data_IF_794088431801
#
_entry.id   IF_794088431801
#
_cell.length_a   1.000
_cell.length_b   1.000
_cell.length_c   1.000
_cell.angle_alpha   90.00
_cell.angle_beta   90.00
_cell.angle_gamma   90.00
#
_symmetry.space_group_name_H-M   'P 1'
#
loop_
_entity.id
_entity.type
_entity.pdbx_description
1 polymer ?
#
# COMPACT_ATOMS: atom_id res chain seq x y z
N UNK A 1 -4.38 5.51 -19.49
CA UNK A 1 -4.68 4.13 -19.31
C UNK A 1 -3.59 2.91 -19.27
N UNK A 2 -3.26 3.22 -20.16
CA UNK A 2 -1.98 1.59 -20.03
C UNK A 2 -1.01 1.87 -19.34
N UNK A 3 0.14 3.07 -19.29
CA UNK A 3 1.00 3.84 -18.97
C UNK A 3 1.05 2.87 -17.09
N UNK A 4 0.37 2.89 -16.45
CA UNK A 4 0.46 2.45 -15.19
C UNK A 4 0.34 0.67 -15.30
N UNK A 5 0.26 0.10 -16.43
CA UNK A 5 0.40 -1.20 -16.46
C UNK A 5 2.18 -1.57 -16.34
N UNK A 6 2.69 -0.26 -16.97
CA UNK A 6 4.67 -0.11 -16.62
C UNK A 6 5.23 -0.16 -15.50
N UNK A 7 4.05 -0.41 -14.16
CA UNK A 7 4.67 -0.09 -13.02
C UNK A 7 4.47 -1.28 -12.09
N UNK A 8 4.83 -1.14 -11.14
CA UNK A 8 4.65 -1.78 -10.11
C UNK A 8 5.14 -0.31 -8.61
N UNK A 9 4.01 -0.94 -7.61
CA UNK A 9 3.98 0.34 -6.43
C UNK A 9 4.25 -1.17 -5.15
N UNK A 10 4.96 -1.01 -4.25
CA UNK A 10 5.01 -1.87 -3.33
C UNK A 10 4.71 -0.83 -1.64
N UNK A 11 3.71 -1.23 -0.97
CA UNK A 11 3.88 -0.51 0.41
C UNK A 11 4.11 -1.58 1.13
N UNK A 12 4.62 -1.11 2.46
CA UNK A 12 5.54 -1.79 3.77
C UNK A 12 5.44 -1.05 5.10
N UNK A 13 5.10 -1.55 6.06
CA UNK A 13 5.45 -1.54 7.19
C UNK A 13 5.74 -2.49 8.11
N UNK A 14 6.96 -1.38 8.67
CA UNK A 14 7.90 -2.14 9.08
C UNK A 14 7.99 -2.09 10.91
N UNK A 15 7.96 -3.51 11.62
CA UNK A 15 7.88 -2.92 12.90
C UNK A 15 9.26 -4.08 13.36
N UNK A 16 9.18 -3.97 14.48
CA UNK A 16 10.39 -4.59 15.56
C UNK A 16 9.67 -6.23 15.13
N UNK A 17 11.14 -6.79 14.43
CA UNK A 17 10.97 -8.13 13.68
C UNK A 17 9.53 -8.78 13.06
N UNK A 18 8.54 -7.45 12.83
CA UNK A 18 7.43 -7.48 11.37
C UNK A 18 7.52 -6.61 10.81
N UNK A 19 7.05 -6.95 9.54
CA UNK A 19 6.98 -6.25 8.25
C UNK A 19 5.29 -7.11 7.53
N UNK A 20 4.69 -5.96 6.76
CA UNK A 20 3.16 -6.35 6.08
C UNK A 20 3.41 -5.58 5.21
N UNK A 21 3.75 -6.25 4.01
CA UNK A 21 3.75 -5.90 2.80
C UNK A 21 2.85 -5.71 1.43
N UNK A 22 2.33 -5.03 1.06
CA UNK A 22 1.36 -4.75 -0.01
C UNK A 22 2.34 -4.86 -1.77
N UNK A 23 2.24 -5.34 -2.54
CA UNK A 23 2.67 -5.16 -4.29
C UNK A 23 1.14 -5.45 -5.09
N UNK A 24 1.30 -4.02 -5.69
CA UNK A 24 0.37 -4.13 -7.06
C UNK A 24 0.77 -3.32 -8.16
N UNK A 25 -0.29 -2.88 -9.05
CA UNK A 25 0.08 -2.14 -10.36
C UNK A 25 -0.71 -0.47 -10.22
N UNK A 26 -0.21 0.10 -10.31
CA UNK A 26 -0.46 1.38 -9.83
C UNK A 26 -1.96 1.70 -10.43
N UNK A 27 -2.96 1.60 -10.26
CA UNK A 27 -4.35 2.89 -11.14
C UNK A 27 -4.05 3.75 -11.76
N UNK A 28 -4.83 3.73 -12.95
CA UNK A 28 -4.66 5.42 -13.51
C UNK A 28 -5.58 6.11 -13.12
N UNK A 29 -5.04 7.50 -12.88
CA UNK A 29 -6.08 8.52 -12.41
C UNK A 29 -7.39 8.62 -12.82
N UNK A 30 -8.00 7.95 -13.96
CA UNK A 30 -9.21 7.77 -14.75
C UNK A 30 -9.99 6.95 -14.09
N UNK A 31 -9.65 6.04 -13.18
CA UNK A 31 -10.42 4.67 -12.87
C UNK A 31 -10.40 5.35 -11.30
N UNK A 32 -9.84 6.44 -10.74
CA UNK A 32 -10.21 6.31 -9.15
C UNK A 32 -9.28 6.03 -8.35
N UNK A 33 -9.93 5.56 -7.15
CA UNK A 33 -9.51 4.84 -6.27
C UNK A 33 -10.96 4.20 -5.33
N UNK A 34 -12.22 5.12 -5.51
CA UNK A 34 -13.31 4.90 -4.46
C UNK A 34 -13.30 2.68 -5.07
N UNK A 35 -13.81 2.71 -5.95
CA UNK A 35 -13.66 1.01 -6.41
C UNK A 35 -12.95 -0.14 -5.78
N UNK A 36 -11.74 0.35 -5.78
CA UNK A 36 -10.29 -0.31 -5.55
C UNK A 36 -9.93 -0.42 -3.45
N UNK A 37 -11.01 0.22 -3.34
CA UNK A 37 -10.91 0.54 -1.98
C UNK A 37 -12.06 0.11 -1.33
N UNK A 38 -13.33 -0.07 -1.66
CA UNK A 38 -14.90 -1.43 -1.84
C UNK A 38 -14.41 -2.77 -2.05
N UNK A 39 -13.50 -2.75 -3.07
CA UNK A 39 -13.30 -4.05 -3.69
C UNK A 39 -11.97 -4.87 -2.75
N UNK A 40 -11.25 -4.12 -1.36
CA UNK A 40 -10.37 -4.34 -0.88
C UNK A 40 -8.81 -4.58 -1.78
N UNK A 41 -9.30 -3.79 -2.60
CA UNK A 41 -7.60 -4.14 -3.71
C UNK A 41 -6.43 -2.93 -3.52
N UNK A 42 -6.44 -3.22 -2.28
CA UNK A 42 -5.38 -2.07 -1.85
C UNK A 42 -4.51 -2.72 -0.69
N UNK A 43 -3.53 -2.02 0.26
CA UNK A 43 -2.89 -2.52 1.75
C UNK A 43 -4.37 -1.84 2.30
N UNK A 44 -5.13 -3.06 3.42
CA UNK A 44 -5.73 -2.99 4.16
C UNK A 44 -5.50 -3.70 5.56
N UNK A 45 -5.77 -2.50 6.30
CA UNK A 45 -5.60 -3.38 8.55
C UNK A 45 -6.37 -2.44 8.98
N UNK A 46 -6.21 -3.03 10.10
CA UNK A 46 -7.12 -2.98 11.34
C UNK A 46 -6.49 -1.82 12.01
N UNK A 47 -7.39 -1.08 13.61
CA UNK A 47 -6.14 -0.47 14.52
C UNK A 47 -5.23 -1.39 15.05
N UNK A 48 -5.50 -2.55 14.99
CA UNK A 48 -4.72 -3.42 16.20
C UNK A 48 -3.43 -3.93 15.18
N UNK A 49 -3.41 -4.05 13.94
CA UNK A 49 -2.30 -3.96 12.78
C UNK A 49 -1.68 -2.68 13.00
N UNK A 50 -2.08 -1.69 12.73
CA UNK A 50 -1.68 -0.22 12.96
C UNK A 50 -1.10 0.00 14.20
N UNK A 51 -1.27 -0.26 15.31
CA UNK A 51 -0.73 -0.05 16.66
C UNK A 51 0.30 -0.83 16.68
N UNK A 52 0.50 -2.20 16.38
CA UNK A 52 1.74 -2.81 16.18
C UNK A 52 3.02 -2.46 14.97
N UNK A 53 2.51 -1.69 14.52
CA UNK A 53 3.67 -0.70 13.66
C UNK A 53 3.79 0.88 13.30
N UNK A 54 3.30 1.21 14.76
CA UNK A 54 3.61 2.65 14.55
C UNK A 54 4.58 2.98 15.70
N UNK A 55 4.88 4.10 15.90
CA UNK A 55 6.48 4.64 16.89
C UNK A 55 5.93 5.93 16.79
N UNK A 56 5.31 5.91 18.08
CA UNK A 56 4.32 7.15 19.10
C UNK A 56 3.55 7.86 18.71
N UNK A 57 2.80 7.19 17.89
CA UNK A 57 1.63 7.56 17.62
C UNK A 57 1.60 7.57 15.53
N UNK A 58 2.91 7.41 15.25
CA UNK A 58 2.79 7.28 13.80
C UNK A 58 2.70 6.55 12.77
N UNK A 59 2.26 6.45 12.17
CA UNK A 59 2.63 4.91 11.04
C UNK A 59 2.96 5.42 10.07
N UNK A 60 4.73 4.80 9.71
CA UNK A 60 5.16 4.95 8.43
C UNK A 60 4.96 4.09 7.71
N UNK A 61 5.15 4.18 6.21
CA UNK A 61 4.75 3.38 5.38
C UNK A 61 5.88 4.01 4.14
N UNK A 62 6.77 2.44 4.33
CA UNK A 62 7.96 2.69 2.97
C UNK A 62 6.92 2.63 1.23
N UNK A 63 7.26 3.29 0.66
CA UNK A 63 7.09 3.22 -0.89
C UNK A 63 8.07 2.93 -1.82
N UNK A 64 8.02 2.19 -2.14
CA UNK A 64 8.61 1.95 -3.42
C UNK A 64 8.03 1.74 -4.81
N UNK A 65 8.41 2.15 -5.75
CA UNK A 65 7.75 2.37 -7.41
C UNK A 65 8.84 1.52 -8.47
N UNK A 66 8.83 1.01 -9.13
CA UNK A 66 9.51 0.38 -9.78
C UNK A 66 8.67 0.48 -11.48
N UNK A 67 9.70 0.25 -12.19
CA UNK A 67 9.27 -0.37 -13.81
C UNK A 67 9.47 -1.59 -13.57
N UNK A 68 7.90 -2.52 -14.09
CA UNK A 68 7.77 -3.71 -14.31
C UNK A 68 8.79 -4.45 -15.53
#
# INVERSE_FOLDING_TARGET
RKQAENFSYRLELNGNRRRLTWEAMPRSIHEGVCCAILASDCLVFDTSIARRFADNGNLAINVTISMV
#
